data_IF_992972625694
#
_entry.id   IF_992972625694
#
_cell.length_a   1.000
_cell.length_b   1.000
_cell.length_c   1.000
_cell.angle_alpha   90.00
_cell.angle_beta   90.00
_cell.angle_gamma   90.00
#
_symmetry.space_group_name_H-M   'P 1'
#
loop_
_entity.id
_entity.type
_entity.pdbx_description
1 polymer ?
#
# COMPACT_ATOMS: atom_id res chain seq x y z
N UNK A 1 1.06 20.19 -12.54
CA UNK A 1 2.09 19.04 -12.64
C UNK A 1 1.83 18.61 -11.73
N UNK A 2 1.32 17.77 -11.06
CA UNK A 2 1.02 17.06 -9.27
C UNK A 2 1.96 16.17 -10.15
N UNK A 3 3.38 15.68 -9.24
CA UNK A 3 4.27 14.61 -8.97
C UNK A 3 3.89 13.57 -7.70
N UNK A 4 3.13 12.84 -8.28
CA UNK A 4 3.15 11.59 -7.08
C UNK A 4 3.78 11.29 -6.34
N UNK A 5 4.30 11.24 -5.49
CA UNK A 5 5.33 11.33 -4.18
C UNK A 5 4.82 9.90 -3.74
N UNK A 6 5.93 9.08 -4.25
CA UNK A 6 5.62 7.71 -3.64
C UNK A 6 6.50 6.78 -2.73
N UNK A 7 6.29 7.07 -1.58
CA UNK A 7 7.44 6.97 -0.30
C UNK A 7 7.51 5.07 -0.32
N UNK A 8 8.86 4.36 -0.36
CA UNK A 8 9.62 3.28 -0.08
C UNK A 8 10.03 3.28 1.83
N UNK A 9 9.20 2.08 2.05
CA UNK A 9 8.96 2.02 3.78
C UNK A 9 9.96 1.77 4.70
N UNK A 10 9.62 2.25 5.93
CA UNK A 10 10.09 2.09 7.73
C UNK A 10 9.75 1.15 8.28
N UNK A 11 7.97 0.75 7.87
CA UNK A 11 6.80 0.48 8.80
C UNK A 11 6.97 -0.93 8.71
N UNK A 12 8.26 -1.59 8.27
CA UNK A 12 8.06 -3.09 8.51
C UNK A 12 8.84 -3.52 9.86
N UNK A 13 8.99 -2.35 11.02
CA UNK A 13 9.48 -2.67 12.06
C UNK A 13 8.47 -3.01 13.28
N UNK A 14 7.25 -2.98 12.91
CA UNK A 14 6.11 -3.95 13.55
C UNK A 14 5.80 -5.10 14.05
N UNK A 15 6.32 -5.60 13.38
CA UNK A 15 5.50 -7.34 13.76
C UNK A 15 6.78 -7.94 14.56
N UNK A 16 5.74 -8.59 15.51
CA UNK A 16 6.69 -9.67 16.74
C UNK A 16 7.57 -9.19 17.18
N UNK A 17 7.91 -9.48 18.39
CA UNK A 17 9.02 -9.54 19.46
C UNK A 17 10.18 -10.03 18.64
N UNK A 18 10.99 -9.49 17.87
CA UNK A 18 12.33 -9.51 17.34
C UNK A 18 13.28 -8.85 17.85
N UNK A 19 14.84 -8.79 18.68
CA UNK A 19 15.25 -7.82 18.77
C UNK A 19 16.03 -7.44 17.37
N UNK A 20 16.73 -6.31 17.00
CA UNK A 20 17.11 -5.55 16.04
C UNK A 20 18.06 -6.54 15.37
N UNK A 21 17.79 -7.25 14.17
CA UNK A 21 18.86 -7.05 13.07
C UNK A 21 18.08 -7.12 12.04
N UNK A 22 18.05 -5.78 11.29
CA UNK A 22 18.31 -5.45 10.07
C UNK A 22 16.57 -5.34 9.14
N UNK A 23 16.64 -4.00 8.91
CA UNK A 23 15.97 -3.33 7.71
C UNK A 23 16.45 -3.71 6.87
N UNK A 24 16.71 -5.30 5.89
CA UNK A 24 16.83 -5.55 5.41
C UNK A 24 16.72 -4.46 3.98
N UNK A 25 18.23 -3.87 3.58
CA UNK A 25 18.41 -3.23 2.46
C UNK A 25 17.91 -3.84 1.04
N UNK A 26 17.50 -5.56 0.86
CA UNK A 26 17.01 -5.88 0.37
C UNK A 26 15.37 -5.87 -0.11
N UNK A 27 14.81 -5.85 1.05
CA UNK A 27 13.76 -5.54 1.09
C UNK A 27 12.74 -3.50 0.23
N UNK A 28 13.82 -2.62 0.70
CA UNK A 28 13.28 -1.71 -0.07
C UNK A 28 13.78 -1.84 -1.75
N UNK A 29 14.90 -2.70 -2.20
CA UNK A 29 15.18 -2.55 -3.52
C UNK A 29 14.33 -3.50 -3.97
N UNK A 30 13.68 -4.23 -3.81
CA UNK A 30 12.70 -5.32 -4.34
C UNK A 30 11.27 -4.19 -4.22
N UNK A 31 10.53 -3.73 -3.48
CA UNK A 31 10.00 -2.76 -3.67
C UNK A 31 9.69 -1.53 -4.37
N UNK A 32 11.63 -0.53 -4.52
CA UNK A 32 11.60 -0.04 -5.62
C UNK A 32 11.51 -0.79 -6.97
N UNK A 33 11.91 -2.10 -7.17
CA UNK A 33 12.26 -2.62 -8.39
C UNK A 33 10.21 -2.75 -8.77
N UNK A 34 9.51 -3.50 -7.85
CA UNK A 34 8.24 -3.80 -8.21
C UNK A 34 7.07 -2.68 -8.40
N UNK A 35 7.44 -1.41 -7.97
CA UNK A 35 7.19 -0.01 -8.29
C UNK A 35 7.24 0.59 -10.05
N UNK A 36 8.59 0.40 -9.99
CA UNK A 36 8.97 0.81 -11.53
C UNK A 36 8.46 -0.22 -12.79
N UNK A 37 8.45 -1.98 -12.24
CA UNK A 37 7.96 -2.64 -13.55
C UNK A 37 6.61 -2.67 -13.24
N UNK A 38 5.64 -2.04 -12.26
CA UNK A 38 4.54 -2.14 -12.55
C UNK A 38 4.19 -1.02 -13.47
N UNK A 39 4.95 -0.10 -13.90
CA UNK A 39 4.78 0.82 -14.86
C UNK A 39 4.93 2.84 -14.01
N UNK A 40 5.57 2.68 -13.03
CA UNK A 40 5.68 3.87 -12.50
C UNK A 40 7.11 4.38 -12.55
N UNK A 41 6.91 5.95 -13.44
CA UNK A 41 8.08 6.04 -14.07
C UNK A 41 8.73 7.23 -13.20
N UNK A 42 9.94 6.88 -12.89
CA UNK A 42 10.75 7.88 -11.82
C UNK A 42 11.18 9.36 -12.33
N UNK A 43 10.77 9.26 -13.54
CA UNK A 43 11.22 10.55 -14.43
C UNK A 43 10.15 11.64 -13.98
N UNK A 44 8.85 11.20 -13.65
CA UNK A 44 7.63 11.59 -13.60
C UNK A 44 7.45 11.68 -12.22
N UNK A 45 7.79 10.41 -11.32
CA UNK A 45 7.55 10.47 -10.08
C UNK A 45 8.54 10.26 -9.33
N UNK A 46 8.50 11.00 -7.55
CA UNK A 46 9.93 10.54 -6.63
C UNK A 46 9.82 9.34 -5.89
N UNK A 47 10.26 8.93 -6.43
CA UNK A 47 10.34 7.25 -5.60
C UNK A 47 11.64 7.50 -4.41
N UNK A 48 11.02 7.33 -3.21
CA UNK A 48 12.67 7.15 -2.55
C UNK A 48 12.31 7.11 -0.69
N UNK A 49 13.25 6.47 -0.71
CA UNK A 49 13.77 5.35 0.60
C UNK A 49 13.02 7.10 2.25
N UNK A 50 11.55 6.64 2.59
CA UNK A 50 11.41 7.73 3.69
C UNK A 50 12.66 7.85 5.04
N UNK A 51 13.44 6.91 5.33
CA UNK A 51 14.65 7.09 5.88
C UNK A 51 15.48 8.20 5.30
N UNK A 52 15.52 8.89 4.28
CA UNK A 52 17.13 9.28 3.87
C UNK A 52 16.10 10.65 4.12
N UNK A 53 15.11 11.12 4.21
CA UNK A 53 14.50 12.30 4.46
C UNK A 53 14.54 12.45 5.91
N UNK A 54 14.85 13.25 6.59
CA UNK A 54 14.91 13.26 8.00
C UNK A 54 13.61 14.49 8.47
N UNK A 55 13.05 15.29 7.30
CA UNK A 55 11.99 15.74 7.74
C UNK A 55 10.78 15.23 8.07
N UNK A 56 10.56 13.56 7.48
CA UNK A 56 9.37 13.18 8.21
C UNK A 56 9.87 13.14 9.48
N UNK A 57 10.48 12.69 10.17
CA UNK A 57 10.56 12.33 11.73
C UNK A 57 10.66 13.69 12.53
N UNK A 58 11.40 14.98 11.57
CA UNK A 58 11.35 15.85 12.39
C UNK A 58 9.32 16.52 12.47
N UNK A 59 9.14 16.58 11.00
CA UNK A 59 7.61 16.65 10.98
C UNK A 59 6.60 15.78 12.21
N UNK A 60 7.36 14.50 11.96
CA UNK A 60 6.03 13.73 12.99
C UNK A 60 6.24 14.33 14.35
N UNK A 61 7.32 14.35 15.12
CA UNK A 61 7.68 15.27 16.55
C UNK A 61 6.63 16.36 16.53
N UNK A 62 6.32 17.47 15.73
CA UNK A 62 5.71 18.59 15.91
C UNK A 62 4.72 18.12 15.69
N UNK A 63 4.23 17.17 15.03
CA UNK A 63 2.64 17.23 14.75
C UNK A 63 1.98 16.55 15.71
N UNK A 64 3.36 15.31 16.63
CA UNK A 64 3.25 14.91 17.68
C UNK A 64 2.61 15.67 18.91
N UNK A 65 2.83 16.84 18.93
CA UNK A 65 2.84 18.15 19.95
C UNK A 65 1.20 18.14 19.73
N UNK A 66 0.54 18.73 18.55
CA UNK A 66 -0.56 18.61 18.65
C UNK A 66 -1.89 17.90 18.27
N UNK A 67 -1.05 16.60 18.46
CA UNK A 67 -1.76 15.52 17.99
C UNK A 67 -2.43 14.74 19.55
N UNK A 68 -3.77 15.36 19.95
CA UNK A 68 -4.52 14.53 21.50
C UNK A 68 -4.35 13.18 21.53
N UNK A 69 -3.72 12.41 22.38
CA UNK A 69 -3.58 11.25 23.25
C UNK A 69 -4.92 10.67 23.09
N UNK A 70 -6.32 11.41 23.39
CA UNK A 70 -7.53 11.10 22.39
C UNK A 70 -7.75 10.23 21.11
N UNK A 71 -7.23 11.05 20.03
CA UNK A 71 -7.57 10.96 19.07
C UNK A 71 -6.65 9.49 18.09
N UNK A 72 -5.15 9.27 19.05
CA UNK A 72 -4.44 7.99 19.09
C UNK A 72 -5.47 6.55 19.68
N UNK A 73 -6.20 6.91 20.85
CA UNK A 73 -6.48 5.84 21.54
C UNK A 73 -8.35 5.32 20.80
N UNK A 74 -8.58 5.85 19.38
CA UNK A 74 -9.70 5.43 18.80
C UNK A 74 -9.34 4.66 17.66
N UNK A 75 -8.13 4.37 17.37
CA UNK A 75 -7.42 3.84 16.24
C UNK A 75 -7.40 2.26 16.43
N UNK A 76 -8.26 1.95 15.13
CA UNK A 76 -8.72 0.52 15.52
C UNK A 76 -7.61 -0.31 15.19
N UNK A 77 -6.44 -0.36 14.33
CA UNK A 77 -5.04 -0.79 13.79
C UNK A 77 -4.03 -1.23 15.21
N UNK A 78 -4.24 -0.01 16.11
CA UNK A 78 -3.71 -0.04 17.23
C UNK A 78 -3.79 -0.89 18.30
N UNK A 79 -5.50 -0.77 18.62
CA UNK A 79 -6.20 -1.83 19.02
C UNK A 79 -6.14 -3.16 18.69
N UNK A 80 -6.34 -4.01 17.11
CA UNK A 80 -5.90 -4.79 16.94
C UNK A 80 -4.66 -5.32 17.15
N UNK A 81 -3.70 -4.89 16.61
CA UNK A 81 -2.11 -5.00 16.93
C UNK A 81 -1.55 -5.14 18.52
N UNK A 82 -2.37 -3.82 18.82
CA UNK A 82 -1.77 -4.44 20.07
C UNK A 82 -2.34 -5.52 21.40
N UNK A 83 -2.78 -5.81 20.70
CA UNK A 83 -3.88 -7.01 21.30
C UNK A 83 -4.48 -7.36 22.54
N UNK A 84 -4.24 -8.23 23.22
CA UNK A 84 -4.79 -8.18 24.63
C UNK A 84 -3.98 -7.41 25.92
N UNK A 85 -2.73 -7.68 25.64
CA UNK A 85 -1.45 -6.62 26.52
C UNK A 85 -1.05 -5.31 25.92
N UNK A 86 -2.13 -4.61 25.90
CA UNK A 86 -1.46 -3.09 25.32
C UNK A 86 -0.17 -2.41 25.95
N UNK A 87 0.12 -2.68 27.12
CA UNK A 87 1.08 -2.20 27.49
C UNK A 87 2.26 -2.57 27.59
N UNK A 88 2.27 -3.63 26.75
CA UNK A 88 3.60 -4.18 25.98
C UNK A 88 3.68 -3.94 24.62
N UNK A 89 2.58 -2.99 24.13
CA UNK A 89 2.49 -1.88 22.53
C UNK A 89 3.89 -0.99 22.61
N UNK A 90 4.45 -1.38 21.54
CA UNK A 90 5.71 -0.17 21.33
C UNK A 90 4.73 1.09 21.18
N UNK A 91 5.81 2.50 21.71
CA UNK A 91 5.48 3.44 21.58
C UNK A 91 5.42 3.96 20.21
N UNK A 92 6.14 3.89 19.29
CA UNK A 92 5.72 3.53 17.59
C UNK A 92 4.60 2.85 16.68
N UNK A 93 4.01 1.60 17.65
CA UNK A 93 3.03 1.20 17.43
C UNK A 93 2.04 2.27 17.59
N UNK A 94 1.66 3.16 18.34
CA UNK A 94 1.12 3.66 18.86
C UNK A 94 0.97 5.12 18.18
N UNK A 95 1.98 5.33 17.82
CA UNK A 95 2.63 6.90 17.68
C UNK A 95 2.95 7.00 15.17
N UNK A 96 2.88 5.78 15.22
CA UNK A 96 3.00 6.00 13.49
C UNK A 96 1.80 6.66 12.72
N UNK A 97 0.53 6.58 13.01
CA UNK A 97 -0.38 7.21 12.47
C UNK A 97 -0.20 8.71 12.39
N UNK A 98 0.26 9.63 13.40
CA UNK A 98 0.98 10.91 13.41
C UNK A 98 2.62 10.63 12.50
N UNK A 99 3.21 9.86 12.17
CA UNK A 99 4.15 9.99 11.22
C UNK A 99 3.54 9.33 9.87
N UNK A 100 2.63 9.04 9.83
CA UNK A 100 2.03 9.01 8.68
C UNK A 100 1.11 10.19 7.79
N UNK A 101 0.80 11.22 9.26
CA UNK A 101 0.30 12.67 8.81
C UNK A 101 1.54 13.53 8.28
N UNK A 102 2.72 13.08 9.07
CA UNK A 102 4.02 13.68 8.35
C UNK A 102 4.12 13.33 6.82
N UNK A 103 3.94 12.05 6.75
CA UNK A 103 4.12 11.50 5.02
C UNK A 103 3.82 12.56 4.02
N UNK A 104 2.80 12.70 4.65
CA UNK A 104 1.57 13.04 4.03
C UNK A 104 1.52 14.63 3.73
N UNK A 105 1.52 15.74 5.13
CA UNK A 105 1.36 16.44 4.53
C UNK A 105 2.70 17.55 4.86
N UNK A 106 4.02 16.94 4.67
CA UNK A 106 5.51 17.41 4.39
C UNK A 106 5.38 17.61 2.67
N UNK A 107 4.21 17.65 1.96
CA UNK A 107 4.56 17.69 0.78
C UNK A 107 3.84 18.20 0.31
N UNK A 108 2.68 18.77 1.50
CA UNK A 108 1.53 19.70 0.52
C UNK A 108 0.23 18.51 -0.15
N UNK A 109 0.54 17.34 0.00
CA UNK A 109 -0.46 16.60 -0.57
C UNK A 109 -1.70 16.98 -0.67
N UNK A 110 -2.41 17.03 -1.76
CA UNK A 110 -3.43 17.03 -1.91
C UNK A 110 -4.35 15.74 -2.05
N UNK A 111 -4.14 14.85 -2.77
CA UNK A 111 -4.54 13.96 -2.51
C UNK A 111 -4.11 12.56 -2.32
N UNK A 112 -4.36 11.65 -1.56
CA UNK A 112 -3.67 10.00 -0.77
C UNK A 112 -4.42 9.06 -1.69
N UNK A 113 -4.29 8.51 -2.61
CA UNK A 113 -4.56 6.73 -2.74
C UNK A 113 -5.00 6.26 -1.47
N UNK A 114 -5.97 5.49 -0.89
CA UNK A 114 -5.64 4.69 0.09
C UNK A 114 -7.12 3.32 0.36
N UNK A 115 -6.59 2.87 0.75
CA UNK A 115 -7.33 1.23 0.67
C UNK A 115 -8.39 1.48 2.08
N UNK A 116 -9.28 0.61 1.83
CA UNK A 116 -10.35 1.12 2.65
C UNK A 116 -9.73 0.77 4.23
N UNK A 117 -8.82 -0.20 4.57
CA UNK A 117 -8.38 -0.55 5.99
C UNK A 117 -6.83 1.21 6.49
N UNK A 118 -6.85 1.94 5.47
CA UNK A 118 -6.25 2.91 5.64
C UNK A 118 -6.81 4.35 6.15
N UNK A 119 -8.46 4.57 5.49
CA UNK A 119 -8.65 6.02 5.38
C UNK A 119 -9.19 6.40 6.81
N UNK A 120 -9.13 5.38 7.83
CA UNK A 120 -9.16 5.82 9.64
C UNK A 120 -7.53 7.09 9.45
N UNK A 121 -6.42 6.45 9.15
CA UNK A 121 -4.66 7.39 9.14
C UNK A 121 -5.33 8.48 8.81
N UNK A 122 -6.05 8.69 7.04
CA UNK A 122 -5.96 9.57 6.73
C UNK A 122 -6.73 10.82 7.04
N UNK A 123 -8.19 10.29 7.83
CA UNK A 123 -8.88 11.14 8.56
C UNK A 123 -8.28 11.35 9.53
N UNK A 124 -7.11 11.03 10.27
CA UNK A 124 -6.67 11.64 11.93
C UNK A 124 -5.67 12.56 10.58
N UNK A 125 -4.90 12.38 9.79
CA UNK A 125 -4.59 13.50 9.13
C UNK A 125 -4.91 14.51 8.92
N UNK A 126 -5.84 14.38 8.10
CA UNK A 126 -6.92 15.98 8.02
C UNK A 126 -7.08 16.43 9.32
N UNK A 127 -7.29 15.78 10.22
CA UNK A 127 -8.03 16.48 11.77
C UNK A 127 -6.67 17.14 12.10
N UNK A 128 -5.26 16.85 12.19
CA UNK A 128 -4.07 16.97 12.24
C UNK A 128 -3.87 18.42 11.95
N UNK A 129 -4.15 18.40 9.91
CA UNK A 129 -4.04 19.32 9.70
C UNK A 129 -4.70 20.74 9.79
N UNK A 130 -5.91 20.56 9.90
CA UNK A 130 -7.50 21.45 10.14
C UNK A 130 -6.75 21.85 11.37
N UNK A 131 -6.59 21.54 12.35
CA UNK A 131 -5.81 21.56 14.19
C UNK A 131 -4.97 22.57 13.77
N UNK A 132 -3.49 22.46 13.12
CA UNK A 132 -2.55 23.34 13.35
C UNK A 132 -3.01 24.64 12.32
N UNK A 133 -3.55 24.31 11.33
CA UNK A 133 -4.24 25.52 10.78
C UNK A 133 -4.70 26.78 11.40
N UNK A 134 -5.61 25.74 12.26
CA UNK A 134 -6.64 26.75 13.49
C UNK A 134 -6.04 27.27 14.14
N UNK A 135 -5.18 26.19 14.68
CA UNK A 135 -4.09 26.80 15.77
C UNK A 135 -3.32 28.20 15.66
N UNK A 136 -2.73 27.99 14.16
CA UNK A 136 -1.38 29.24 13.95
C UNK A 136 -2.91 30.72 12.93
N UNK A 137 -3.98 30.20 12.89
CA UNK A 137 -5.37 31.15 12.35
C UNK A 137 -4.48 31.30 10.90
N UNK A 138 -4.19 30.51 9.76
CA UNK A 138 -3.01 29.85 8.96
C UNK A 138 -3.86 28.96 8.27
N UNK A 139 -4.11 29.41 6.91
CA UNK A 139 -4.36 27.89 5.63
C UNK A 139 -2.89 27.62 5.31
N UNK A 140 -1.79 26.54 6.00
CA UNK A 140 -0.59 26.23 5.59
C UNK A 140 -0.88 24.94 5.33
N UNK A 141 -1.43 24.25 5.68
CA UNK A 141 -1.36 22.58 5.16
C UNK A 141 -2.69 22.82 4.67
N UNK A 142 -2.58 21.56 3.51
CA UNK A 142 -3.74 21.18 2.16
C UNK A 142 -3.89 20.20 3.35
N UNK A 143 -5.17 19.91 2.86
CA UNK A 143 -5.97 19.11 4.20
C UNK A 143 -6.88 18.15 2.77
N UNK A 144 -5.54 16.84 2.85
CA UNK A 144 -5.50 15.92 2.10
C UNK A 144 -7.07 15.23 1.52
N UNK A 145 -7.18 14.53 0.61
CA UNK A 145 -8.93 13.83 0.59
C UNK A 145 -8.30 12.83 -0.56
N UNK A 146 -8.66 11.96 -0.10
CA UNK A 146 -9.00 10.39 -0.59
C UNK A 146 -9.56 10.54 -1.90
N UNK A 147 -8.25 9.86 -3.13
CA UNK A 147 -8.58 9.32 -4.02
C UNK A 147 -8.99 8.13 -4.39
N UNK A 148 -10.26 8.05 -4.64
CA UNK A 148 -10.96 6.67 -4.77
C UNK A 148 -10.49 6.38 -6.25
N UNK A 149 -9.97 5.08 -6.64
CA UNK A 149 -9.79 4.61 -7.78
C UNK A 149 -11.27 3.71 -8.08
N UNK A 150 -11.90 4.76 -9.03
CA UNK A 150 -12.93 3.44 -9.88
C UNK A 150 -12.93 1.89 -10.11
N UNK A 151 -11.32 1.71 -10.52
CA UNK A 151 -10.98 0.82 -11.08
C UNK A 151 -10.47 -0.46 -9.97
N UNK A 152 -10.21 0.29 -8.80
CA UNK A 152 -9.69 -1.22 -7.69
C UNK A 152 -10.60 -1.95 -7.25
N UNK A 153 -10.78 -2.60 -7.91
CA UNK A 153 -11.94 -4.14 -7.52
C UNK A 153 -11.67 -4.72 -6.19
N UNK A 154 -11.74 -4.94 -5.19
CA UNK A 154 -11.03 -5.42 -3.91
C UNK A 154 -11.18 -7.03 -4.04
N UNK A 155 -9.97 -7.48 -4.32
CA UNK A 155 -9.29 -8.87 -4.51
C UNK A 155 -9.58 -9.34 -3.40
N UNK A 156 -9.88 -10.77 -2.89
CA UNK A 156 -10.20 -11.42 -1.82
C UNK A 156 -9.11 -12.38 -1.69
N UNK A 157 -9.36 -13.22 -0.58
CA UNK A 157 -8.15 -14.44 -0.46
C UNK A 157 -8.79 -15.57 -1.26
N UNK A 158 -7.74 -16.47 -2.15
CA UNK A 158 -8.24 -17.49 -3.47
C UNK A 158 -8.46 -18.77 -2.17
N UNK A 159 -8.36 -18.54 -0.72
CA UNK A 159 -8.66 -19.71 0.67
C UNK A 159 -10.06 -19.23 0.74
N UNK A 160 -10.30 -18.16 1.11
CA UNK A 160 -11.70 -17.94 2.05
C UNK A 160 -11.98 -16.25 0.89
N UNK A 161 -13.36 -16.93 0.12
CA UNK A 161 -13.90 -15.51 -0.64
C UNK A 161 -13.96 -14.17 0.20
N UNK A 162 -14.45 -14.22 1.50
CA UNK A 162 -15.33 -13.18 2.51
C UNK A 162 -14.01 -12.19 2.49
N UNK A 163 -12.49 -12.95 3.29
CA UNK A 163 -11.71 -12.23 3.25
C UNK A 163 -10.93 -11.76 2.48
N UNK A 164 -10.04 -10.04 2.63
CA UNK A 164 -9.38 -9.50 1.82
C UNK A 164 -8.27 -10.31 1.38
N UNK A 165 -7.29 -10.51 0.48
CA UNK A 165 -6.50 -11.22 0.42
C UNK A 165 -5.05 -10.24 1.36
N UNK A 166 -4.33 -11.00 1.70
CA UNK A 166 -3.07 -10.36 2.44
C UNK A 166 -2.10 -10.88 2.40
N UNK A 167 -0.84 -10.14 2.12
CA UNK A 167 0.56 -11.00 2.55
C UNK A 167 0.96 -11.39 3.61
N UNK A 168 -0.21 -11.10 4.76
CA UNK A 168 0.49 -11.50 5.89
C UNK A 168 -0.47 -12.61 6.24
N UNK A 169 -1.13 -13.12 6.05
CA UNK A 169 -1.76 -14.66 5.87
C UNK A 169 -0.66 -15.92 6.17
N UNK A 170 -1.06 -16.07 6.90
CA UNK A 170 -0.23 -17.87 7.19
C UNK A 170 -0.35 -18.98 6.32
N UNK A 171 -1.06 -18.36 4.75
CA UNK A 171 -1.26 -19.85 4.29
C UNK A 171 -1.10 -18.92 2.65
N UNK A 172 0.22 -19.28 2.56
CA UNK A 172 1.25 -19.02 0.87
C UNK A 172 0.20 -18.86 -0.44
N UNK A 173 -0.80 -19.94 -0.47
CA UNK A 173 -1.90 -20.40 -1.42
C UNK A 173 -2.89 -19.16 -1.17
N UNK A 174 -3.26 -17.97 -0.45
CA UNK A 174 -4.34 -17.19 -0.05
C UNK A 174 -4.30 -16.08 -0.81
N UNK A 175 -2.40 -15.82 -1.71
CA UNK A 175 -2.35 -14.36 -2.16
C UNK A 175 -1.56 -15.17 -3.68
N UNK A 176 -1.40 -14.48 -4.41
CA UNK A 176 -0.20 -14.21 -6.01
C UNK A 176 0.21 -13.38 -5.47
N UNK A 177 1.69 -13.46 -5.22
CA UNK A 177 3.04 -12.14 -5.63
C UNK A 177 3.45 -12.03 -6.67
N UNK A 178 3.58 -10.49 -6.52
CA UNK A 178 4.76 -10.24 -7.74
C UNK A 178 5.77 -10.99 -8.35
N UNK A 179 6.47 -12.09 -7.69
CA UNK A 179 7.35 -12.19 -7.97
C UNK A 179 7.20 -14.23 -7.95
N UNK A 180 6.05 -14.36 -7.55
CA UNK A 180 5.19 -16.35 -7.55
C UNK A 180 5.73 -16.47 -8.77
N UNK A 181 6.81 -17.69 -9.18
CA UNK A 181 6.55 -18.39 -10.37
C UNK A 181 5.33 -18.95 -11.32
N UNK A 182 5.45 -18.80 -12.51
CA UNK A 182 4.34 -19.66 -13.30
C UNK A 182 3.42 -20.85 -12.47
N UNK A 183 4.54 -21.55 -12.73
CA UNK A 183 4.25 -23.10 -11.87
C UNK A 183 3.33 -22.87 -10.57
N UNK A 184 4.16 -22.02 -9.74
CA UNK A 184 3.44 -21.73 -8.37
C UNK A 184 1.92 -20.58 -8.67
N UNK A 185 1.26 -20.18 -9.36
CA UNK A 185 0.93 -19.46 -9.96
C UNK A 185 -0.36 -20.00 -10.57
N UNK A 186 0.20 -21.33 -11.56
CA UNK A 186 -0.66 -21.95 -11.54
C UNK A 186 -1.11 -22.90 -10.09
N UNK A 187 -0.83 -23.47 -9.72
CA UNK A 187 -0.86 -24.36 -8.24
C UNK A 187 -1.34 -23.60 -7.39
N UNK A 188 -1.98 -22.47 -7.18
CA UNK A 188 -2.19 -21.42 -6.26
C UNK A 188 -3.84 -20.81 -6.92
N UNK A 189 -4.17 -21.35 -8.28
CA UNK A 189 -5.28 -21.08 -8.59
C UNK A 189 -5.88 -21.89 -9.06
N UNK A 190 -5.30 -23.37 -8.90
CA UNK A 190 -5.90 -24.88 -8.95
C UNK A 190 -5.91 -25.21 -7.60
N UNK A 191 -5.46 -24.92 -6.54
CA UNK A 191 -6.07 -25.06 -5.17
C UNK A 191 -7.02 -23.37 -4.16
N UNK A 192 -7.26 -22.57 -5.64
CA UNK A 192 -8.06 -21.98 -5.21
C UNK A 192 -9.67 -22.70 -4.57
N UNK A 193 -10.39 -22.22 -3.50
CA UNK A 193 -11.26 -22.34 -3.37
C UNK A 193 -12.11 -22.32 -4.13
N UNK A 194 -13.54 -23.40 -3.82
CA UNK A 194 -14.49 -23.24 -4.79
C UNK A 194 -15.92 -23.90 -4.65
N UNK A 195 -16.82 -23.58 -4.91
CA UNK A 195 -18.31 -24.05 -4.16
C UNK A 195 -18.19 -25.61 -5.00
N UNK A 196 -19.39 -26.17 -4.90
CA UNK A 196 -19.74 -27.61 -5.63
C UNK A 196 -20.70 -27.64 -6.51
N UNK A 197 -21.27 -25.95 -6.95
CA UNK A 197 -22.51 -25.94 -8.22
C UNK A 197 -21.39 -25.65 -9.11
N UNK A 198 -22.21 -26.27 -10.10
CA UNK A 198 -22.34 -26.43 -11.32
C UNK A 198 -22.22 -24.93 -12.36
N UNK A 199 -21.24 -24.58 -12.93
CA UNK A 199 -21.51 -23.20 -13.86
C UNK A 199 -21.20 -21.86 -13.10
N UNK A 200 -21.49 -20.91 -13.90
CA UNK A 200 -21.23 -19.62 -13.91
C UNK A 200 -22.25 -18.41 -13.79
N UNK A 201 -23.58 -18.45 -14.25
CA UNK A 201 -24.71 -18.49 -14.55
C UNK A 201 -25.19 -17.36 -13.20
N UNK A 202 -24.66 -17.89 -11.93
CA UNK A 202 -25.42 -17.12 -10.73
C UNK A 202 -23.73 -16.69 -9.69
N UNK A 203 -23.53 -15.82 -9.89
CA UNK A 203 -22.86 -15.17 -8.48
C UNK A 203 -23.45 -14.78 -6.89
N UNK A 204 -24.44 -14.82 -7.14
CA UNK A 204 -24.93 -14.32 -6.00
C UNK A 204 -25.08 -15.30 -4.64
N UNK A 205 -24.45 -15.60 -3.54
CA UNK A 205 -24.04 -15.54 -2.55
C UNK A 205 -22.72 -17.39 -2.88
N UNK A 206 -22.22 -16.74 -3.57
CA UNK A 206 -20.72 -17.18 -4.51
C UNK A 206 -19.49 -16.68 -4.30
N UNK A 207 -18.83 -16.34 -3.06
CA UNK A 207 -17.91 -15.12 -2.85
C UNK A 207 -16.81 -15.73 -3.39
N UNK A 208 -16.54 -17.14 -3.52
CA UNK A 208 -14.91 -17.87 -4.02
C UNK A 208 -15.38 -17.69 -5.41
N UNK A 209 -16.41 -17.92 -5.99
CA UNK A 209 -16.69 -17.80 -7.87
C UNK A 209 -16.72 -16.58 -8.31
N UNK A 210 -17.75 -15.84 -7.09
CA UNK A 210 -17.50 -14.51 -7.75
C UNK A 210 -15.73 -13.46 -7.65
N UNK A 211 -14.91 -13.81 -6.87
CA UNK A 211 -13.13 -13.28 -6.95
C UNK A 211 -12.66 -13.95 -7.80
N UNK A 212 -12.60 -15.26 -8.13
CA UNK A 212 -12.04 -15.58 -9.56
C UNK A 212 -12.48 -14.73 -10.77
N UNK A 213 -14.03 -14.71 -10.99
CA UNK A 213 -14.61 -13.75 -12.45
C UNK A 213 -13.99 -12.21 -12.15
N UNK A 214 -14.27 -11.81 -10.86
CA UNK A 214 -14.01 -10.11 -10.74
C UNK A 214 -12.10 -10.36 -11.01
N UNK A 215 -11.25 -11.37 -11.09
CA UNK A 215 -9.86 -11.18 -11.06
C UNK A 215 -9.90 -11.13 -12.48
N UNK A 216 -10.50 -12.17 -13.19
CA UNK A 216 -10.95 -12.65 -14.65
C UNK A 216 -10.90 -11.08 -15.37
N UNK A 217 -12.22 -10.54 -15.15
CA UNK A 217 -12.71 -9.33 -15.43
C UNK A 217 -11.59 -7.92 -15.54
N UNK A 218 -11.05 -8.18 -14.81
CA UNK A 218 -10.09 -6.74 -14.29
C UNK A 218 -9.22 -6.87 -15.19
N UNK A 219 -8.32 -8.21 -15.35
CA UNK A 219 -7.41 -8.25 -16.01
C UNK A 219 -7.37 -8.62 -17.33
N UNK A 220 -8.30 -8.95 -18.03
CA UNK A 220 -8.87 -9.25 -19.09
C UNK A 220 -9.75 -7.54 -19.94
N UNK A 221 -10.44 -7.57 -18.96
CA UNK A 221 -10.83 -5.67 -19.20
C UNK A 221 -12.15 -6.10 -19.92
N UNK A 222 -12.87 -7.31 -19.49
CA UNK A 222 -14.19 -7.39 -20.01
C UNK A 222 -15.14 -7.78 -18.89
N UNK A 223 -16.24 -7.30 -18.86
CA UNK A 223 -17.44 -6.65 -17.85
C UNK A 223 -17.72 -8.44 -17.35
N UNK A 224 -17.99 -8.33 -15.84
CA UNK A 224 -18.38 -9.68 -15.34
C UNK A 224 -19.57 -10.38 -16.08
N UNK A 225 -20.41 -9.87 -16.66
CA UNK A 225 -21.64 -10.62 -17.08
C UNK A 225 -21.18 -10.96 -18.19
N UNK A 226 -20.19 -10.36 -19.58
CA UNK A 226 -19.92 -11.31 -20.32
C UNK A 226 -18.54 -12.12 -19.91
N UNK A 227 -17.64 -12.03 -18.96
CA UNK A 227 -17.06 -13.04 -18.81
C UNK A 227 -17.74 -14.14 -18.47
N UNK A 228 -18.62 -14.43 -17.30
CA UNK A 228 -19.47 -15.52 -16.94
C UNK A 228 -20.13 -16.25 -18.14
N UNK A 229 -20.53 -15.28 -19.21
CA UNK A 229 -21.30 -15.68 -20.52
C UNK A 229 -20.25 -16.99 -21.15
N UNK A 230 -18.87 -16.13 -21.50
CA UNK A 230 -17.89 -16.78 -21.78
C UNK A 230 -17.33 -18.57 -21.19
N UNK A 231 -17.35 -18.43 -19.50
CA UNK A 231 -16.80 -19.65 -19.20
C UNK A 231 -18.16 -20.46 -18.79
N UNK A 232 -18.92 -19.90 -18.62
CA UNK A 232 -19.91 -21.00 -18.82
C UNK A 232 -20.57 -22.12 -19.97
N UNK A 233 -19.30 -22.03 -21.14
CA UNK A 233 -19.10 -23.17 -21.82
C UNK A 233 -18.09 -24.01 -21.48
N UNK A 234 -17.31 -23.52 -20.16
CA UNK A 234 -16.25 -24.35 -19.84
C UNK A 234 -16.79 -24.98 -18.13
N UNK A 235 -16.05 -26.27 -18.06
CA UNK A 235 -16.11 -26.24 -16.39
C UNK A 235 -14.91 -25.76 -15.88
N UNK A 236 -15.08 -25.98 -14.50
CA UNK A 236 -14.65 -25.07 -13.51
C UNK A 236 -12.77 -25.31 -13.77
N UNK A 237 -12.47 -26.66 -14.33
CA UNK A 237 -11.17 -27.15 -14.08
C UNK A 237 -10.48 -26.12 -15.45
N UNK A 238 -10.90 -25.82 -16.42
CA UNK A 238 -10.56 -25.09 -17.79
C UNK A 238 -10.40 -23.43 -17.00
N UNK A 239 -11.67 -23.18 -16.64
CA UNK A 239 -11.75 -21.62 -16.19
C UNK A 239 -10.65 -21.57 -15.43
N UNK A 240 -10.30 -22.02 -14.26
CA UNK A 240 -8.91 -22.30 -13.38
C UNK A 240 -7.59 -22.22 -14.50
N UNK A 241 -7.54 -22.61 -15.31
CA UNK A 241 -5.99 -23.14 -16.00
C UNK A 241 -6.57 -21.75 -16.90
N UNK A 242 -7.41 -21.28 -17.61
CA UNK A 242 -7.59 -19.93 -18.09
C UNK A 242 -6.64 -18.88 -17.79
N UNK A 243 -7.73 -18.33 -16.09
CA UNK A 243 -7.34 -18.06 -15.25
C UNK A 243 -5.90 -17.70 -15.07
N UNK A 244 -5.46 -18.77 -15.16
CA UNK A 244 -3.82 -19.23 -14.84
C UNK A 244 -3.49 -18.20 -15.38
N UNK A 245 -3.45 -18.52 -16.60
CA UNK A 245 -2.83 -18.23 -18.22
C UNK A 245 -3.36 -16.76 -18.04
N UNK A 246 -3.89 -16.20 -17.89
CA UNK A 246 -4.03 -14.91 -17.71
C UNK A 246 -3.23 -14.14 -16.96
N UNK A 247 -3.31 -14.32 -15.35
CA UNK A 247 -2.28 -14.09 -14.61
C UNK A 247 -0.96 -13.93 -14.72
N UNK A 248 -0.83 -15.17 -15.52
CA UNK A 248 0.50 -15.16 -16.10
C UNK A 248 1.14 -14.53 -16.74
N UNK A 249 0.29 -14.21 -17.86
CA UNK A 249 0.24 -13.19 -19.32
C UNK A 249 0.47 -11.49 -18.51
N UNK A 250 -0.20 -10.92 -17.58
CA UNK A 250 -0.08 -10.24 -16.27
C UNK A 250 1.19 -9.85 -15.54
N UNK A 251 1.16 -10.85 -14.95
CA UNK A 251 2.57 -10.86 -13.94
C UNK A 251 3.99 -11.32 -14.10
N UNK A 252 3.99 -12.07 -15.63
CA UNK A 252 5.45 -12.49 -15.82
C UNK A 252 6.34 -11.56 -15.89
N UNK A 253 5.57 -10.77 -17.17
CA UNK A 253 6.46 -9.36 -18.00
C UNK A 253 6.66 -8.52 -16.62
N UNK A 254 6.07 -8.29 -15.79
CA UNK A 254 6.55 -7.47 -14.28
C UNK A 254 7.32 -7.93 -13.49
N UNK A 255 7.53 -9.47 -12.87
CA UNK A 255 8.32 -10.26 -12.71
C UNK A 255 9.86 -10.38 -13.15
N UNK A 256 9.51 -10.00 -14.89
CA UNK A 256 11.16 -10.47 -15.23
C UNK A 256 11.48 -8.67 -15.54
N UNK A 257 10.96 -7.48 -15.64
CA UNK A 257 11.19 -6.65 -15.10
C UNK A 257 11.71 -6.21 -13.89
N UNK A 258 11.25 -6.33 -12.54
CA UNK A 258 11.91 -6.42 -11.44
C UNK A 258 12.84 -7.26 -11.03
N UNK A 259 13.36 -8.55 -11.97
CA UNK A 259 14.00 -9.27 -11.68
C UNK A 259 15.53 -8.18 -12.26
N UNK A 260 15.30 -8.08 -13.49
CA UNK A 260 16.14 -7.18 -14.37
C UNK A 260 16.55 -6.09 -13.78
N UNK A 261 16.01 -5.37 -12.61
CA UNK A 261 16.04 -4.14 -11.76
C UNK A 261 16.95 -4.24 -10.75
N UNK A 262 16.63 -6.07 -10.18
CA UNK A 262 17.49 -6.18 -8.99
C UNK A 262 18.57 -6.62 -9.68
N UNK A 263 18.93 -7.15 -10.86
CA UNK A 263 20.38 -7.29 -11.00
C UNK A 263 21.27 -6.10 -11.43
N UNK A 264 20.32 -5.21 -11.85
CA UNK A 264 21.31 -3.84 -11.59
C UNK A 264 21.14 -3.09 -10.54
N UNK A 265 21.50 -3.21 -9.32
CA UNK A 265 21.43 -2.66 -8.13
C UNK A 265 21.73 -1.33 -8.27
N UNK A 266 22.95 -1.09 -8.70
CA UNK A 266 23.50 0.16 -8.71
C UNK A 266 22.41 1.70 -9.85
N UNK A 267 21.90 0.89 -10.89
CA UNK A 267 20.74 2.07 -11.51
C UNK A 267 19.79 2.14 -10.48
N UNK A 268 19.13 0.96 -9.44
CA UNK A 268 18.62 1.33 -8.55
C UNK A 268 18.78 2.67 -7.41
N UNK A 269 19.56 2.29 -6.93
CA UNK A 269 20.12 2.82 -6.08
C UNK A 269 20.31 4.69 -6.60
N UNK A 270 20.76 4.72 -7.96
CA UNK A 270 20.85 5.88 -8.19
C UNK A 270 19.52 6.72 -8.48
N UNK A 271 18.64 5.90 -9.18
CA UNK A 271 16.98 6.20 -8.80
C UNK A 271 16.80 6.52 -7.24
N UNK A 272 16.91 5.91 -6.17
CA UNK A 272 16.11 6.12 -5.36
C UNK A 272 17.15 7.62 -4.59
N UNK A 273 18.41 7.82 -5.33
CA UNK A 273 19.33 9.14 -4.57
C UNK A 273 18.69 9.73 -5.23
N UNK A 274 18.75 9.88 -6.17
CA UNK A 274 17.54 11.66 -7.13
C UNK A 274 16.39 11.73 -6.29
N UNK A 275 15.87 10.42 -6.19
CA UNK A 275 14.09 10.60 -5.60
C UNK A 275 14.42 11.60 -4.34
N UNK A 276 15.32 10.85 -3.39
CA UNK A 276 16.04 11.39 -2.13
C UNK A 276 16.62 12.91 -2.16
N UNK A 277 16.78 13.50 -3.31
CA UNK A 277 17.38 14.86 -3.37
C UNK A 277 15.85 15.61 -3.78
N UNK A 278 15.26 15.34 -4.58
CA UNK A 278 14.22 15.92 -4.92
C UNK A 278 12.89 16.62 -3.89
N UNK A 279 13.03 14.99 -2.84
CA UNK A 279 12.00 14.94 -1.84
C UNK A 279 12.94 15.89 -0.64
N UNK A 280 13.98 15.50 -0.45
CA UNK A 280 14.62 16.39 0.73
C UNK A 280 14.63 17.80 0.40
N UNK A 281 14.45 18.26 -0.94
CA UNK A 281 14.64 19.62 -0.91
C UNK A 281 13.14 20.20 -0.77
N UNK A 282 12.22 19.60 -1.00
CA UNK A 282 10.97 20.08 -0.95
C UNK A 282 10.78 19.56 0.79
N UNK A 283 10.85 18.90 1.49
CA UNK A 283 11.02 18.83 3.04
C UNK A 283 11.52 19.93 3.51
N UNK A 284 12.82 20.01 3.16
CA UNK A 284 13.41 20.96 4.28
C UNK A 284 12.77 22.62 3.56
N UNK A 285 12.16 22.42 2.52
CA UNK A 285 11.90 24.03 2.69
C UNK A 285 10.42 24.40 3.40
N UNK A 286 9.77 22.80 2.95
CA UNK A 286 8.17 23.12 3.96
C UNK A 286 8.70 22.87 5.46
N UNK A 287 9.75 22.26 6.17
CA UNK A 287 10.04 22.71 7.61
C UNK A 287 10.66 23.60 7.58
N UNK A 288 10.99 24.55 7.13
CA UNK A 288 11.39 25.51 7.46
C UNK A 288 10.65 26.39 7.53
N UNK A 289 9.42 26.77 6.42
CA UNK A 289 7.90 27.41 7.34
C UNK A 289 7.46 27.30 8.47
N UNK A 290 7.22 25.68 8.33
CA UNK A 290 6.40 25.29 9.53
C UNK A 290 7.31 25.48 10.87
N UNK A 291 8.08 25.55 11.37
CA UNK A 291 9.38 26.19 12.04
C UNK A 291 8.90 27.45 12.61
N UNK A 292 8.83 28.50 11.55
CA UNK A 292 8.62 29.62 11.20
C UNK A 292 7.31 30.60 11.55
N UNK A 293 6.38 29.44 11.52
CA UNK A 293 4.94 29.60 12.01
C UNK A 293 5.15 29.05 13.72
N UNK A 294 5.78 28.34 13.94
CA UNK A 294 5.47 27.86 15.35
C UNK A 294 6.56 28.63 15.98
N UNK A 295 7.67 29.25 15.46
CA UNK A 295 8.06 30.08 15.90
C UNK A 295 9.37 29.93 17.23
N UNK A 296 10.00 28.82 16.55
CA UNK A 296 11.38 28.34 16.48
C UNK A 296 12.32 29.38 16.64
N UNK A 297 13.77 29.39 17.13
CA UNK A 297 14.62 29.68 16.89
C UNK A 297 15.49 29.91 15.96
N UNK A 298 15.39 30.59 14.91
CA UNK A 298 16.46 30.78 14.15
C UNK A 298 18.07 30.80 13.76
#
# INVERSE_FOLDING_TARGET
MDPSVSYLDDRKLYNESVVFSGIQPSGVLHLAAAYIACGIDPEKSIIFNQSTVSGHAELGWLLGCYTPIGWLNRMTQFKDKAGSDKQKASLGLYSYPVLMAADILLYQTKYVPVGDDQKQHLELARDIASAFNNHYKLDHFIVPEILTLDCASRVMSLRDGISKMSKSDPSEYSCINLDDTDDLIVKKIEKAKTDSILGFATLECRPEISNLINIYSVLSNVNVEKVCEEVNKHDMKHFKKELADLIISVISPIREGMNDLLKDQFHLHEILKKGTKKAAEIATHNIKEIKDIIGFAQ
#
